data_IF_804938699942
#
_entry.id   IF_804938699942
#
_cell.length_a   1.000
_cell.length_b   1.000
_cell.length_c   1.000
_cell.angle_alpha   90.00
_cell.angle_beta   90.00
_cell.angle_gamma   90.00
#
_symmetry.space_group_name_H-M   'P 1'
#
loop_
_entity.id
_entity.type
_entity.pdbx_description
1 polymer ?
#
# COMPACT_ATOMS: atom_id res chain seq x y z
N UNK A 1 -20.06 -17.64 3.78
CA UNK A 1 -19.46 -16.68 3.10
C UNK A 1 -18.37 -17.35 2.53
N UNK A 2 -18.00 -17.59 1.18
CA UNK A 2 -17.05 -18.16 0.33
C UNK A 2 -16.01 -17.92 0.36
N UNK A 3 -15.08 -19.22 0.00
CA UNK A 3 -13.45 -19.17 0.93
C UNK A 3 -12.66 -18.19 -0.01
N UNK A 4 -13.28 -18.29 -1.11
CA UNK A 4 -12.10 -17.22 -2.29
C UNK A 4 -12.09 -15.88 -1.56
N UNK A 5 -13.53 -14.88 -1.28
CA UNK A 5 -13.54 -14.22 -0.57
C UNK A 5 -12.91 -13.63 0.44
N UNK A 6 -12.62 -14.25 1.44
CA UNK A 6 -11.77 -14.46 2.54
C UNK A 6 -10.02 -14.17 1.98
N UNK A 7 -10.42 -15.28 1.13
CA UNK A 7 -8.34 -15.37 0.77
C UNK A 7 -7.78 -14.13 0.22
N UNK A 8 -9.09 -13.16 -0.67
CA UNK A 8 -8.47 -12.22 -1.43
C UNK A 8 -8.55 -11.41 -0.09
N UNK A 9 -9.16 -10.86 0.84
CA UNK A 9 -9.49 -10.21 1.37
C UNK A 9 -8.06 -10.06 2.13
N UNK A 10 -7.48 -11.36 2.79
CA UNK A 10 -6.41 -11.28 3.65
C UNK A 10 -4.88 -11.04 2.94
N UNK A 11 -5.20 -11.45 1.14
CA UNK A 11 -4.46 -10.97 0.65
C UNK A 11 -3.81 -9.39 0.74
N UNK A 12 -5.05 -8.75 0.05
CA UNK A 12 -5.70 -7.51 -0.05
C UNK A 12 -4.55 -6.82 1.41
N UNK A 13 -5.27 -7.00 2.24
CA UNK A 13 -4.41 -6.83 3.97
C UNK A 13 -2.93 -7.16 4.12
N UNK A 14 -2.35 -8.12 3.73
CA UNK A 14 -1.25 -8.27 3.97
C UNK A 14 -0.26 -7.01 3.12
N UNK A 15 -0.68 -7.09 1.42
CA UNK A 15 -0.16 -6.28 0.43
C UNK A 15 -0.28 -5.00 1.00
N UNK A 16 -1.31 -4.25 1.51
CA UNK A 16 -1.31 -2.93 2.03
C UNK A 16 -0.05 -2.78 3.35
N UNK A 17 -0.37 -3.66 4.28
CA UNK A 17 0.59 -3.73 5.69
C UNK A 17 2.15 -3.49 4.96
N UNK A 18 2.39 -4.42 3.74
CA UNK A 18 3.85 -4.07 3.25
C UNK A 18 4.30 -2.89 3.02
N UNK A 19 3.35 -2.40 1.92
CA UNK A 19 3.20 -1.23 1.44
C UNK A 19 3.30 0.00 2.32
N UNK A 20 2.48 0.34 3.27
CA UNK A 20 2.39 1.16 4.56
C UNK A 20 3.78 1.02 5.33
N UNK A 21 4.43 -0.36 5.50
CA UNK A 21 5.59 -0.35 6.00
C UNK A 21 6.96 0.59 5.03
N UNK A 22 6.70 -0.16 4.03
CA UNK A 22 7.81 0.56 2.79
C UNK A 22 7.74 2.45 2.96
N UNK A 23 6.70 2.43 2.73
CA UNK A 23 6.40 3.95 2.89
C UNK A 23 6.52 4.61 4.02
N UNK A 24 6.26 4.21 5.75
CA UNK A 24 6.46 4.86 6.68
C UNK A 24 7.89 4.47 7.52
N UNK A 25 9.24 3.05 6.88
CA UNK A 25 10.13 2.75 7.65
C UNK A 25 10.93 3.33 6.39
N UNK A 26 10.91 3.13 5.61
CA UNK A 26 11.98 2.80 4.14
C UNK A 26 12.29 3.64 3.08
N UNK A 27 10.96 4.45 2.77
CA UNK A 27 11.40 5.74 1.82
C UNK A 27 11.80 6.93 2.36
N UNK A 28 11.49 7.42 4.05
CA UNK A 28 12.43 8.33 4.65
C UNK A 28 13.78 8.03 4.51
N UNK A 29 14.33 6.76 5.24
CA UNK A 29 15.58 6.43 5.30
C UNK A 29 16.28 6.33 3.47
N UNK A 30 15.75 6.15 2.78
CA UNK A 30 16.17 6.30 1.24
C UNK A 30 16.40 7.54 0.87
N UNK A 31 15.46 8.62 1.19
CA UNK A 31 15.46 10.06 1.03
C UNK A 31 16.69 10.39 1.55
N UNK A 32 17.23 9.90 2.67
CA UNK A 32 18.55 10.78 3.63
C UNK A 32 19.39 9.86 2.95
N UNK A 33 19.68 9.20 2.10
CA UNK A 33 20.92 8.63 1.07
C UNK A 33 21.08 9.96 0.25
N UNK A 34 20.54 10.57 -0.74
CA UNK A 34 20.52 11.80 -1.28
C UNK A 34 20.81 12.63 -0.37
N UNK A 35 20.55 13.42 0.52
CA UNK A 35 21.41 14.33 1.31
C UNK A 35 23.02 13.85 1.26
N UNK A 36 23.01 12.48 1.90
CA UNK A 36 24.21 12.05 1.97
C UNK A 36 25.26 11.66 1.16
N UNK A 37 24.84 11.77 -0.14
CA UNK A 37 25.20 12.06 -1.46
C UNK A 37 25.76 10.71 -2.04
N UNK A 38 24.56 10.01 -1.32
CA UNK A 38 25.55 8.14 -1.99
C UNK A 38 24.07 7.82 -2.56
N UNK A 39 23.00 8.29 -3.33
CA UNK A 39 22.10 7.71 -4.12
C UNK A 39 22.23 8.89 -5.49
N UNK A 40 21.39 8.19 -6.58
CA UNK A 40 21.40 8.91 -7.57
C UNK A 40 20.25 10.88 -7.44
N UNK A 41 21.17 11.67 -8.40
CA UNK A 41 20.02 12.87 -8.19
C UNK A 41 18.33 13.09 -8.72
N UNK A 42 17.92 12.29 -8.71
CA UNK A 42 16.29 11.86 -8.88
C UNK A 42 15.65 11.48 -7.44
N UNK A 43 15.01 12.53 -7.62
CA UNK A 43 14.20 13.03 -6.07
C UNK A 43 13.20 11.31 -5.82
N UNK A 44 13.25 10.77 -5.03
CA UNK A 44 11.69 9.94 -4.18
C UNK A 44 11.11 10.99 -3.33
N UNK A 45 9.48 10.84 -4.56
CA UNK A 45 8.76 11.66 -4.64
C UNK A 45 8.08 11.18 -2.78
N UNK A 46 7.30 12.32 -2.33
CA UNK A 46 6.04 11.87 -1.18
C UNK A 46 4.67 11.30 -2.06
N UNK A 47 4.67 10.37 -1.21
CA UNK A 47 3.20 9.48 -1.55
C UNK A 47 2.33 9.74 -0.96
N UNK A 48 1.05 10.21 -1.01
CA UNK A 48 0.13 10.36 -0.40
C UNK A 48 -0.37 8.85 0.34
N UNK A 49 -1.25 8.64 1.54
CA UNK A 49 -1.01 7.14 1.79
C UNK A 49 -2.34 6.89 0.91
N UNK A 50 -2.01 5.43 0.20
CA UNK A 50 -3.26 4.65 -0.39
C UNK A 50 -3.94 4.41 0.27
N UNK A 51 -5.73 4.78 0.82
CA UNK A 51 -6.39 4.13 1.36
C UNK A 51 -7.02 3.30 0.46
N UNK A 52 -6.75 1.54 0.54
CA UNK A 52 -7.62 0.67 -0.16
C UNK A 52 -8.49 0.16 0.23
N UNK A 53 -9.59 0.56 0.37
CA UNK A 53 -10.81 -0.27 0.92
C UNK A 53 -11.10 -0.91 -0.35
N UNK A 54 -11.64 -2.49 -0.31
CA UNK A 54 -12.24 -3.61 -1.07
C UNK A 54 -13.15 -2.74 -1.70
N UNK A 55 -13.53 -3.37 -2.99
CA UNK A 55 -14.75 -2.84 -3.76
C UNK A 55 -15.80 -3.09 -3.31
N UNK A 56 -17.05 -1.92 -2.69
CA UNK A 56 -18.46 -2.59 -2.48
C UNK A 56 -19.20 -3.33 -2.98
N UNK A 57 -18.83 -4.97 -2.83
CA UNK A 57 -19.89 -5.04 -3.76
C UNK A 57 -21.26 -4.52 -3.81
N UNK A 58 -21.76 -4.79 -5.12
CA UNK A 58 -22.85 -4.27 -5.21
C UNK A 58 -24.07 -5.07 -4.61
N UNK A 59 -24.67 -4.42 -3.67
CA UNK A 59 -25.86 -5.25 -3.12
C UNK A 59 -26.67 -5.07 -4.01
N UNK A 60 -26.67 -7.03 -4.84
CA UNK A 60 -28.11 -7.13 -5.22
C UNK A 60 -28.99 -7.31 -4.41
N UNK A 61 -30.10 -6.08 -4.25
CA UNK A 61 -31.41 -5.96 -3.98
C UNK A 61 -32.17 -6.79 -4.42
N UNK A 62 -31.98 -8.57 -4.04
CA UNK A 62 -33.14 -9.29 -4.98
C UNK A 62 -34.38 -8.93 -3.81
N UNK A 63 -35.57 -8.50 -4.75
CA UNK A 63 -36.75 -8.44 -4.55
C UNK A 63 -37.50 -9.71 -4.84
#
# INVERSE_FOLDING_TARGET
MNDVGQALGKSVSAYNRAVGSLETRILPAARRFKELGVSSDRDIPVLESAGVVPRKTLTFDIE
#
